data_IF_238729581848
#
_entry.id   IF_238729581848
#
_cell.length_a   1.000
_cell.length_b   1.000
_cell.length_c   1.000
_cell.angle_alpha   90.00
_cell.angle_beta   90.00
_cell.angle_gamma   90.00
#
_symmetry.space_group_name_H-M   'P 1'
#
loop_
_entity.id
_entity.type
_entity.pdbx_description
1 polymer ?
#
# COMPACT_ATOMS: atom_id res chain seq x y z
N UNK A 1 3.13 -9.57 14.20
CA UNK A 1 2.63 -8.88 13.07
C UNK A 1 3.35 -7.48 12.16
N UNK A 2 2.85 -7.61 11.11
CA UNK A 2 3.94 -5.74 10.76
C UNK A 2 2.46 -5.24 10.34
N UNK A 3 2.54 -3.58 9.91
CA UNK A 3 1.99 -3.07 9.01
C UNK A 3 2.70 -2.27 7.99
N UNK A 4 2.46 -2.36 6.71
CA UNK A 4 3.22 -1.78 5.86
C UNK A 4 2.19 -0.42 5.39
N UNK A 5 2.88 0.95 5.70
CA UNK A 5 2.04 2.26 5.59
C UNK A 5 3.18 3.07 4.75
N UNK A 6 2.60 3.90 3.42
CA UNK A 6 2.66 4.02 2.35
C UNK A 6 1.75 5.62 2.17
N UNK A 7 2.60 6.72 2.77
CA UNK A 7 1.97 7.65 1.92
C UNK A 7 2.00 8.37 0.46
N UNK A 8 1.01 8.41 0.11
CA UNK A 8 1.36 8.57 -1.21
C UNK A 8 0.17 10.07 -1.90
N UNK A 9 1.55 10.67 -2.23
CA UNK A 9 0.85 11.75 -2.99
C UNK A 9 0.57 12.07 -4.23
N UNK A 10 -0.81 11.89 -4.42
CA UNK A 10 -1.31 11.87 -6.24
C UNK A 10 -0.53 13.37 -7.10
N UNK A 11 -0.31 13.30 -8.11
CA UNK A 11 0.38 14.15 -8.69
C UNK A 11 -1.28 13.95 -10.32
N UNK A 12 -1.43 12.90 -10.30
CA UNK A 12 -1.73 12.82 -11.68
C UNK A 12 -3.33 12.49 -11.48
N UNK A 13 -4.43 11.90 -12.37
CA UNK A 13 -5.91 11.64 -12.24
C UNK A 13 -6.06 10.81 -11.05
N UNK A 14 -6.61 11.26 -9.88
CA UNK A 14 -7.14 10.64 -8.74
C UNK A 14 -7.67 9.07 -9.25
N UNK A 15 -8.74 9.28 -10.27
CA UNK A 15 -9.19 7.85 -10.40
C UNK A 15 -8.51 7.14 -11.11
N UNK A 16 -7.64 7.65 -11.93
CA UNK A 16 -6.83 6.70 -12.52
C UNK A 16 -5.79 5.90 -11.40
N UNK A 17 -5.34 6.76 -10.33
CA UNK A 17 -4.38 6.57 -9.53
C UNK A 17 -5.32 5.43 -7.95
N UNK A 18 -6.62 5.64 -8.34
CA UNK A 18 -7.30 4.88 -7.62
C UNK A 18 -7.40 3.03 -8.35
N UNK A 19 -7.80 3.38 -9.63
CA UNK A 19 -7.64 2.05 -10.28
C UNK A 19 -6.68 1.28 -10.00
N UNK A 20 -5.01 1.72 -10.29
CA UNK A 20 -4.13 1.51 -10.78
C UNK A 20 -3.44 0.78 -9.10
N UNK A 21 -3.73 1.37 -7.84
CA UNK A 21 -3.84 0.95 -6.50
C UNK A 21 -4.78 0.11 -6.34
N UNK A 22 -5.68 -0.22 -6.74
CA UNK A 22 -6.76 -1.54 -6.68
C UNK A 22 -6.30 -2.45 -7.44
N UNK A 23 -5.94 -2.51 -8.29
CA UNK A 23 -5.07 -3.93 -9.02
C UNK A 23 -3.61 -4.20 -7.80
N UNK A 24 -3.05 -3.40 -7.65
CA UNK A 24 -1.83 -3.80 -6.60
C UNK A 24 -2.42 -4.28 -5.61
N UNK A 25 -3.74 -3.53 -5.01
CA UNK A 25 -4.38 -4.26 -3.52
C UNK A 25 -5.12 -5.90 -3.95
N UNK A 26 -5.53 -5.66 -4.42
CA UNK A 26 -6.58 -7.61 -5.20
C UNK A 26 -5.14 -8.17 -5.35
N UNK A 27 -3.94 -7.97 -6.16
CA UNK A 27 -2.71 -8.85 -6.35
C UNK A 27 -2.40 -8.98 -4.83
N UNK A 28 -2.16 -8.22 -3.69
CA UNK A 28 -1.57 -8.38 -2.73
C UNK A 28 -2.39 -9.20 -1.63
N UNK A 29 -3.54 -8.94 -2.22
CA UNK A 29 -4.30 -9.70 -1.01
C UNK A 29 -4.87 -11.08 -0.81
N UNK A 30 -4.05 -11.32 -2.53
CA UNK A 30 -3.90 -12.98 -2.68
C UNK A 30 -2.75 -13.65 -2.26
N UNK A 31 -1.61 -13.01 -1.85
CA UNK A 31 -0.57 -13.68 -1.48
C UNK A 31 -0.56 -13.72 -0.20
N UNK A 32 0.28 -15.01 0.14
CA UNK A 32 0.59 -15.45 1.51
C UNK A 32 0.91 -14.52 2.63
N UNK A 33 0.21 -14.72 3.65
CA UNK A 33 0.48 -13.81 5.23
C UNK A 33 0.25 -12.46 4.99
N UNK A 34 -0.86 -12.21 3.83
CA UNK A 34 -1.66 -11.21 4.06
C UNK A 34 -2.74 -11.06 4.65
N UNK A 35 -3.10 -9.92 5.98
CA UNK A 35 -4.09 -9.75 7.04
C UNK A 35 -5.38 -8.97 6.21
N UNK A 36 -4.85 -7.70 6.16
CA UNK A 36 -6.21 -6.91 5.57
C UNK A 36 -5.38 -5.15 5.28
N UNK A 37 -6.25 -4.57 4.83
CA UNK A 37 -5.85 -3.47 4.36
C UNK A 37 -6.49 -2.13 4.40
N UNK A 38 -6.51 -0.82 4.63
CA UNK A 38 -7.22 0.28 4.70
C UNK A 38 -6.59 1.05 3.99
N UNK A 39 -7.51 1.71 3.05
CA UNK A 39 -7.15 3.07 2.62
C UNK A 39 -7.64 4.70 2.94
N UNK A 40 -6.44 5.77 3.46
CA UNK A 40 -7.54 6.41 4.15
C UNK A 40 -6.91 7.55 3.22
N UNK A 41 -7.93 8.80 2.79
CA UNK A 41 -7.78 10.07 2.67
C UNK A 41 -7.22 11.65 3.18
N UNK A 42 -6.66 12.07 3.48
CA UNK A 42 -6.23 12.96 3.98
C UNK A 42 -7.59 13.95 4.20
N UNK A 43 -7.63 14.34 5.19
CA UNK A 43 -8.99 15.22 5.61
C UNK A 43 -8.88 16.43 4.80
N UNK A 44 -7.53 17.15 4.75
CA UNK A 44 -7.48 18.55 3.83
C UNK A 44 -7.10 18.78 2.60
N UNK A 45 -6.48 17.64 2.56
CA UNK A 45 -5.19 17.21 0.89
C UNK A 45 -5.88 15.96 0.52
N UNK A 46 -6.69 16.31 -0.72
CA UNK A 46 -7.70 15.26 -1.29
C UNK A 46 -7.09 14.68 -2.52
N UNK A 47 -5.91 15.24 -2.59
CA UNK A 47 -4.00 14.22 -3.06
C UNK A 47 -3.85 13.04 -2.80
N UNK A 48 -3.49 13.51 -1.05
CA UNK A 48 -2.97 12.90 -0.13
C UNK A 48 -3.16 11.55 0.37
N UNK A 49 -3.29 9.94 0.06
CA UNK A 49 -3.63 9.38 0.64
C UNK A 49 -2.89 8.37 1.49
N UNK A 50 -3.15 7.48 2.67
CA UNK A 50 -2.55 6.29 3.54
C UNK A 50 -2.79 5.39 3.21
N UNK A 51 -1.93 4.23 2.44
CA UNK A 51 -2.53 3.04 2.24
C UNK A 51 -1.82 2.00 3.84
N UNK A 52 -2.85 1.16 4.24
CA UNK A 52 -2.17 0.65 5.32
C UNK A 52 -2.00 -0.71 5.12
N UNK A 53 -1.21 -2.21 5.19
CA UNK A 53 -1.68 -2.93 4.70
C UNK A 53 -0.67 -3.92 6.06
N UNK A 54 -1.76 -4.75 6.63
CA UNK A 54 -1.17 -6.23 7.69
C UNK A 54 -1.06 -7.09 7.00
N UNK A 55 0.48 -7.61 7.54
CA UNK A 55 1.08 -8.90 7.07
C UNK A 55 1.88 -9.38 8.46
N UNK A 56 1.23 -11.21 8.04
CA UNK A 56 1.49 -11.89 8.91
C UNK A 56 3.25 -11.77 9.95
N UNK A 57 4.04 -11.43 8.93
CA UNK A 57 5.40 -11.15 9.18
C UNK A 57 5.72 -9.97 7.70
N UNK A 58 7.39 -9.48 8.44
CA UNK A 58 7.92 -8.84 7.28
C UNK A 58 8.81 -9.56 6.51
N UNK A 59 8.97 -11.04 6.37
CA UNK A 59 9.20 -12.22 5.37
C UNK A 59 8.43 -12.32 4.38
N UNK A 60 7.22 -12.28 4.60
CA UNK A 60 6.01 -12.44 3.89
C UNK A 60 5.47 -11.01 2.46
N UNK A 61 5.70 -9.85 3.57
CA UNK A 61 5.09 -8.42 3.12
C UNK A 61 6.56 -8.45 1.70
N UNK A 62 8.17 -8.94 2.47
CA UNK A 62 9.20 -8.46 1.50
C UNK A 62 9.04 -9.69 0.32
N UNK A 63 8.29 -11.12 -0.11
CA UNK A 63 8.39 -11.73 -0.80
C UNK A 63 7.36 -11.67 -1.93
N UNK A 64 6.09 -10.72 -1.49
CA UNK A 64 5.16 -10.79 -2.17
C UNK A 64 5.36 -9.45 -2.82
N UNK A 65 6.43 -8.10 -2.66
CA UNK A 65 6.71 -6.85 -3.08
C UNK A 65 7.87 -7.14 -4.22
N UNK A 66 8.59 -8.70 -3.70
CA UNK A 66 9.91 -9.00 -4.52
C UNK A 66 9.61 -9.95 -6.00
N UNK A 67 7.93 -9.88 -5.79
CA UNK A 67 7.81 -10.39 -7.22
C UNK A 67 7.27 -9.96 -8.91
N UNK A 68 7.72 -10.67 -9.51
CA UNK A 68 7.80 -9.86 -10.77
C UNK A 68 6.02 -9.33 -11.55
N UNK A 69 5.33 -10.27 -10.88
CA UNK A 69 4.04 -9.51 -10.90
C UNK A 69 3.50 -7.94 -10.27
N UNK A 70 4.53 -8.28 -8.69
CA UNK A 70 4.25 -6.79 -8.15
C UNK A 70 4.57 -5.86 -8.84
N UNK A 71 6.22 -6.31 -9.22
CA UNK A 71 7.00 -4.95 -9.47
C UNK A 71 6.66 -4.14 -11.14
N UNK A 72 5.79 -5.39 -12.27
CA UNK A 72 5.01 -4.93 -12.83
C UNK A 72 4.17 -3.69 -12.96
N UNK A 73 3.12 -4.07 -11.88
CA UNK A 73 2.05 -3.68 -11.34
C UNK A 73 2.47 -2.36 -10.81
N UNK A 74 3.30 -2.11 -10.13
CA UNK A 74 3.81 -0.75 -9.18
C UNK A 74 4.34 -0.31 -10.25
N UNK A 75 4.77 0.05 -11.28
CA UNK A 75 5.23 0.25 -12.56
C UNK A 75 4.12 1.78 -12.62
N UNK A 76 2.87 1.32 -12.67
CA UNK A 76 2.22 2.11 -13.36
C UNK A 76 1.68 3.02 -11.97
N UNK A 77 1.99 3.43 -10.88
CA UNK A 77 2.39 4.19 -9.65
C UNK A 77 2.92 5.01 -10.16
N UNK A 78 4.18 5.28 -10.37
CA UNK A 78 5.64 6.06 -10.62
C UNK A 78 4.98 7.34 -11.23
N UNK A 79 4.20 7.06 -12.55
CA UNK A 79 4.06 8.59 -12.92
C UNK A 79 2.76 9.40 -12.59
N UNK A 80 2.02 8.63 -11.57
CA UNK A 80 0.57 8.96 -10.64
C UNK A 80 1.26 9.57 -9.18
N UNK A 81 2.08 9.39 -8.33
CA UNK A 81 2.48 9.48 -7.34
C UNK A 81 3.54 9.30 -6.60
N UNK A 82 3.88 10.15 -5.87
CA UNK A 82 5.23 10.05 -4.76
C UNK A 82 4.71 9.12 -3.60
N UNK A 83 5.52 7.97 -3.73
CA UNK A 83 5.02 6.63 -2.43
C UNK A 83 6.66 7.27 -1.52
N UNK A 84 5.85 7.26 0.00
CA UNK A 84 6.96 7.55 1.21
C UNK A 84 5.79 5.87 1.63
N UNK A 85 7.25 4.86 1.58
CA UNK A 85 6.12 3.76 2.30
C UNK A 85 7.45 3.39 3.47
N UNK A 86 6.65 2.69 4.13
CA UNK A 86 7.49 2.04 5.77
C UNK A 86 7.16 1.20 5.80
N UNK A 87 7.26 -0.46 6.64
CA UNK A 87 7.28 -1.03 7.46
C UNK A 87 7.15 -0.94 8.86
N UNK A 88 6.28 -1.05 9.77
CA UNK A 88 5.97 -0.72 10.81
C UNK A 88 5.55 -2.03 12.12
N UNK A 89 5.98 -1.62 13.34
CA UNK A 89 5.83 -2.89 14.43
C UNK A 89 4.22 -1.83 15.50
N UNK A 90 3.44 -2.78 15.91
CA UNK A 90 2.85 -1.85 16.75
C UNK A 90 3.31 -2.17 17.88
N UNK A 91 3.43 -0.46 18.64
CA UNK A 91 4.36 -0.41 19.78
C UNK A 91 2.98 -0.71 21.14
N UNK A 92 1.90 0.16 20.76
CA UNK A 92 1.00 -0.09 22.03
C UNK A 92 -0.33 -0.55 21.08
N UNK A 93 -1.15 -0.68 22.07
CA UNK A 93 -2.21 -0.48 21.29
C UNK A 93 -3.46 -0.58 22.48
N UNK A 94 -4.59 0.23 22.05
CA UNK A 94 -5.49 0.37 23.29
C UNK A 94 -6.96 0.69 22.44
N UNK A 95 -7.60 -0.01 22.77
CA UNK A 95 -9.38 0.09 22.60
C UNK A 95 -9.88 1.20 23.35
#
# INVERSE_FOLDING_TARGET
MVTFVNKLTVHGDIDTFLAVKDQLTSYMSAQPGYVSHLTLRHAGEPNVFLELAVWKDAGAHRKAVRSEAFQSLVKGLGPLATPEPGLYEIVEESV
#
